data_IF_819782437008
#
_entry.id   IF_819782437008
#
_cell.length_a   1.000
_cell.length_b   1.000
_cell.length_c   1.000
_cell.angle_alpha   90.00
_cell.angle_beta   90.00
_cell.angle_gamma   90.00
#
_symmetry.space_group_name_H-M   'P 1'
#
loop_
_entity.id
_entity.type
_entity.pdbx_description
1 polymer ?
#
# COMPACT_ATOMS: atom_id res chain seq x y z
N UNK A 1 -2.08 10.92 2.89
CA UNK A 1 -2.34 9.43 2.68
C UNK A 1 -1.39 8.61 3.21
N UNK A 2 0.07 8.60 3.96
CA UNK A 2 0.69 7.84 4.80
C UNK A 2 0.07 7.16 6.25
N UNK A 3 -0.41 8.80 6.58
CA UNK A 3 -1.22 9.20 7.94
C UNK A 3 -2.61 7.85 8.08
N UNK A 4 -2.92 7.97 7.24
CA UNK A 4 -4.56 7.50 7.14
C UNK A 4 -4.13 5.40 6.91
N UNK A 5 -3.27 5.36 5.77
CA UNK A 5 -2.45 4.29 5.78
C UNK A 5 -1.92 3.11 7.26
N UNK A 6 -1.36 4.60 8.10
CA UNK A 6 -0.41 3.80 9.16
C UNK A 6 -2.08 3.55 10.67
N UNK A 7 -2.95 4.41 10.48
CA UNK A 7 -4.10 4.32 10.97
C UNK A 7 -4.73 2.61 10.81
N UNK A 8 -4.90 2.46 9.49
CA UNK A 8 -5.66 1.19 9.27
C UNK A 8 -4.58 0.24 9.53
N UNK A 9 -3.43 0.19 8.88
CA UNK A 9 -2.49 -0.60 9.31
C UNK A 9 -2.44 -1.00 11.26
N UNK A 10 -2.65 -0.10 12.22
CA UNK A 10 -3.03 -0.28 13.18
C UNK A 10 -4.17 -0.41 13.70
N UNK A 11 -5.23 -0.53 13.28
CA UNK A 11 -6.43 -0.77 13.97
C UNK A 11 -6.82 -2.15 13.13
N UNK A 12 -6.05 -2.87 11.80
CA UNK A 12 -6.33 -4.31 11.34
C UNK A 12 -5.43 -4.98 11.21
N UNK A 13 -4.25 -5.19 11.05
CA UNK A 13 -3.16 -5.92 11.00
C UNK A 13 -2.92 -6.73 11.85
N UNK A 14 -2.63 -7.73 11.80
CA UNK A 14 -2.01 -8.62 12.55
C UNK A 14 -0.71 -8.26 13.18
N UNK A 15 0.16 -7.78 12.24
CA UNK A 15 1.63 -7.15 12.82
C UNK A 15 1.64 -5.91 12.29
N UNK A 16 1.68 -4.88 13.44
CA UNK A 16 1.56 -3.36 13.26
C UNK A 16 2.90 -3.09 12.26
N UNK A 17 2.60 -2.36 11.63
CA UNK A 17 3.08 -1.97 10.19
C UNK A 17 3.73 -0.04 10.04
N UNK A 18 4.85 -0.03 10.42
CA UNK A 18 5.05 1.61 10.40
C UNK A 18 5.80 2.15 8.55
N UNK A 19 5.07 2.87 8.44
CA UNK A 19 5.89 3.33 6.78
C UNK A 19 7.40 4.24 6.62
N UNK A 20 8.17 3.62 6.12
CA UNK A 20 9.33 4.02 6.20
C UNK A 20 9.27 5.81 5.20
N UNK A 21 9.91 6.64 5.56
CA UNK A 21 9.44 7.91 5.16
C UNK A 21 10.61 8.45 3.84
N UNK A 22 11.93 7.55 4.27
CA UNK A 22 12.94 8.02 3.52
C UNK A 22 13.17 7.96 2.43
N UNK A 23 12.24 7.13 1.93
CA UNK A 23 12.88 6.60 0.18
C UNK A 23 11.04 6.92 -0.34
N UNK A 24 10.08 7.33 -0.23
CA UNK A 24 8.46 7.23 -0.53
C UNK A 24 8.70 7.84 -1.90
N UNK A 25 7.95 7.38 -2.63
CA UNK A 25 7.81 7.96 -4.23
C UNK A 25 6.34 8.14 -4.26
N UNK A 26 5.90 8.94 -4.43
CA UNK A 26 4.32 9.73 -4.75
C UNK A 26 4.34 9.56 -6.35
N UNK A 27 3.21 9.49 -6.54
CA UNK A 27 2.90 9.72 -8.23
C UNK A 27 1.52 9.55 -8.37
N UNK A 28 0.84 10.16 -9.60
CA UNK A 28 -0.69 9.68 -10.03
C UNK A 28 -0.71 8.54 -11.06
N UNK A 29 -1.58 8.04 -10.73
CA UNK A 29 -1.86 6.80 -11.11
C UNK A 29 -2.99 6.61 -12.48
N UNK A 30 -3.51 6.33 -13.64
CA UNK A 30 -4.54 6.09 -13.94
C UNK A 30 -5.39 4.73 -13.47
N UNK A 31 -6.03 4.56 -12.49
CA UNK A 31 -6.73 3.28 -12.45
C UNK A 31 -7.94 2.94 -13.31
N UNK A 32 -7.80 2.06 -14.33
CA UNK A 32 -8.76 2.43 -15.57
C UNK A 32 -9.72 3.48 -15.53
N UNK A 33 -9.13 4.63 -16.09
CA UNK A 33 -9.64 5.90 -16.14
C UNK A 33 -10.07 6.29 -15.13
N UNK A 34 -9.37 6.01 -13.90
CA UNK A 34 -9.83 6.96 -12.47
C UNK A 34 -8.25 7.43 -11.94
N UNK A 35 -8.36 9.10 -12.20
CA UNK A 35 -7.10 9.69 -12.08
C UNK A 35 -6.82 9.03 -10.35
N UNK A 36 -5.90 8.54 -9.78
CA UNK A 36 -5.70 7.96 -8.77
C UNK A 36 -4.50 8.44 -8.01
N UNK A 37 -4.13 8.62 -6.56
CA UNK A 37 -2.89 8.62 -6.18
C UNK A 37 -2.42 7.35 -5.69
N UNK A 38 -0.84 7.30 -5.87
CA UNK A 38 0.09 6.31 -5.05
C UNK A 38 1.09 6.39 -4.66
N UNK A 39 1.29 6.02 -3.78
CA UNK A 39 3.08 5.52 -2.94
C UNK A 39 3.42 4.45 -2.84
N UNK A 40 4.46 4.39 -3.19
CA UNK A 40 5.38 3.13 -3.14
C UNK A 40 6.56 3.79 -2.18
N UNK A 41 6.85 2.72 -0.96
CA UNK A 41 7.83 2.58 0.65
C UNK A 41 8.54 1.25 0.89
N UNK A 42 8.89 1.20 1.69
CA UNK A 42 9.12 -0.28 2.81
C UNK A 42 8.08 -0.18 3.69
N UNK A 43 7.91 -0.73 4.36
CA UNK A 43 7.30 -1.00 5.87
C UNK A 43 8.26 -1.74 6.60
N UNK A 44 8.22 -1.26 7.36
CA UNK A 44 8.78 -2.14 9.24
C UNK A 44 8.02 -2.41 10.38
N UNK A 45 8.29 -3.36 11.14
CA UNK A 45 7.37 -3.10 12.03
C UNK A 45 8.06 -2.55 13.46
N UNK A 46 6.85 -2.10 14.01
CA UNK A 46 8.23 -0.85 15.27
C UNK A 46 9.36 -1.85 16.02
N UNK A 47 10.30 -0.72 16.30
CA UNK A 47 11.27 -1.24 17.00
C UNK A 47 10.74 -2.19 18.49
N UNK A 48 9.69 -2.16 18.84
CA UNK A 48 9.23 -2.13 20.27
C UNK A 48 9.35 -3.97 19.90
N UNK A 49 9.02 -4.64 18.74
CA UNK A 49 8.90 -5.86 18.60
C UNK A 49 9.51 -7.10 18.77
N UNK A 50 10.90 -6.97 19.17
CA UNK A 50 11.77 -7.86 19.44
C UNK A 50 12.88 -8.28 17.96
N UNK A 51 11.83 -8.33 17.15
CA UNK A 51 12.76 -8.98 15.62
C UNK A 51 12.26 -7.87 14.65
N UNK A 52 13.36 -7.92 13.68
CA UNK A 52 13.30 -6.83 12.35
C UNK A 52 12.03 -7.65 11.48
N UNK A 53 11.23 -6.46 11.01
CA UNK A 53 10.33 -7.07 9.49
C UNK A 53 9.88 -6.08 9.32
N UNK A 54 10.09 -6.01 7.94
CA UNK A 54 9.95 -5.59 7.00
C UNK A 54 9.86 -5.69 5.14
N UNK A 55 9.23 -5.21 4.63
CA UNK A 55 9.32 -5.10 3.12
C UNK A 55 8.71 -3.85 2.19
N UNK A 56 8.74 -4.18 0.67
CA UNK A 56 7.91 -2.84 -0.09
C UNK A 56 6.61 -3.17 -0.02
N UNK A 57 6.07 -1.71 -0.09
CA UNK A 57 4.23 -1.73 -0.32
C UNK A 57 4.47 -1.35 -1.19
N UNK A 58 3.09 -0.83 -1.80
CA UNK A 58 1.99 -0.11 -2.69
C UNK A 58 1.21 0.50 -2.04
N UNK A 59 0.38 2.39 -1.76
CA UNK A 59 -0.98 2.57 -1.49
C UNK A 59 -1.37 3.16 -2.70
N UNK A 60 -2.60 3.14 -2.60
CA UNK A 60 -4.01 3.42 -3.38
C UNK A 60 -4.67 4.31 -3.02
N UNK A 61 -5.20 5.41 -3.42
CA UNK A 61 -6.02 5.96 -2.87
C UNK A 61 -6.99 6.39 -4.09
N UNK A 62 -8.41 6.14 -3.94
CA UNK A 62 -8.90 6.21 -5.45
C UNK A 62 -10.70 6.75 -4.91
N UNK A 63 -10.70 7.37 -5.22
CA UNK A 63 -12.06 8.22 -5.46
C UNK A 63 -13.22 7.81 -6.45
N UNK A 64 -14.36 6.93 -6.01
CA UNK A 64 -15.24 6.47 -6.66
C UNK A 64 -16.89 7.37 -6.35
N UNK A 65 -16.77 8.50 -7.72
CA UNK A 65 -18.11 9.25 -7.10
C UNK A 65 -19.38 8.53 -7.32
N UNK A 66 -19.42 7.95 -8.28
CA UNK A 66 -20.98 7.13 -8.49
C UNK A 66 -20.96 6.28 -6.98
N UNK A 67 -20.43 6.37 -6.65
CA UNK A 67 -20.62 5.73 -5.09
C UNK A 67 -20.74 6.55 -3.74
N UNK A 68 -19.98 7.82 -3.78
CA UNK A 68 -19.99 8.58 -2.72
C UNK A 68 -18.82 8.24 -1.91
N UNK A 69 -17.31 7.96 -2.20
CA UNK A 69 -16.79 6.46 -1.61
C UNK A 69 -15.45 7.01 -2.07
N UNK A 70 -14.23 7.07 -1.21
CA UNK A 70 -12.86 6.78 -1.32
C UNK A 70 -12.18 5.93 -0.95
N UNK A 71 -11.55 4.75 -1.15
CA UNK A 71 -10.93 3.53 -0.97
C UNK A 71 -9.29 4.04 -0.79
N UNK A 72 -8.85 2.94 0.28
CA UNK A 72 -7.35 3.39 0.68
C UNK A 72 -6.90 1.86 0.30
N UNK A 73 -6.46 1.26 -1.40
CA UNK A 73 -6.01 -0.24 -1.38
C UNK A 73 -4.36 -0.36 -0.71
N UNK A 74 -4.56 -0.99 0.18
CA UNK A 74 -3.00 -1.42 0.38
C UNK A 74 -2.47 -2.83 0.24
N UNK A 75 -1.34 -2.58 -0.79
CA UNK A 75 -0.80 -3.91 -0.72
C UNK A 75 0.83 -3.81 -0.50
N UNK A 76 0.99 -5.16 0.03
CA UNK A 76 2.50 -5.08 1.03
C UNK A 76 2.85 -6.68 1.03
N UNK A 77 4.19 -6.49 0.93
CA UNK A 77 5.07 -7.58 0.61
C UNK A 77 6.19 -8.48 1.89
N UNK A 78 5.74 -8.87 3.02
CA UNK A 78 6.69 -9.80 4.08
C UNK A 78 7.74 -11.46 2.49
N UNK A 79 8.46 -10.91 2.19
CA UNK A 79 9.43 -12.14 1.96
C UNK A 79 10.71 -12.21 1.97
N UNK A 80 11.85 -12.35 3.32
CA UNK A 80 12.42 -12.82 3.37
C UNK A 80 13.02 -13.86 2.98
N UNK A 81 14.78 -13.09 2.70
CA UNK A 81 15.67 -13.75 1.50
C UNK A 81 15.34 -14.22 0.26
N UNK A 82 13.82 -13.80 -0.44
CA UNK A 82 13.44 -13.83 -1.68
C UNK A 82 13.61 -12.62 -2.65
N UNK A 83 13.75 -12.61 -3.84
CA UNK A 83 13.82 -11.64 -4.85
C UNK A 83 12.68 -10.67 -4.78
N UNK A 84 12.70 -9.34 -4.84
CA UNK A 84 11.13 -8.70 -4.54
C UNK A 84 10.38 -8.34 -6.05
N UNK A 85 11.34 -7.85 -6.75
CA UNK A 85 11.10 -7.65 -7.92
C UNK A 85 9.98 -8.14 -8.52
N UNK A 86 9.14 -9.76 -9.13
CA UNK A 86 8.53 -10.28 -9.39
C UNK A 86 7.09 -9.99 -8.70
N UNK A 87 7.14 -10.02 -7.13
CA UNK A 87 5.96 -9.80 -6.15
C UNK A 87 5.50 -8.47 -6.37
N UNK A 88 6.33 -7.06 -6.41
CA UNK A 88 6.08 -6.17 -6.60
C UNK A 88 4.84 -5.77 -7.98
N UNK A 89 5.61 -6.66 -9.16
CA UNK A 89 4.54 -6.24 -10.27
C UNK A 89 3.32 -7.34 -10.14
N UNK A 90 3.58 -8.07 -9.26
CA UNK A 90 2.25 -8.90 -9.14
C UNK A 90 1.25 -8.22 -8.42
N UNK A 91 1.74 -7.64 -7.87
CA UNK A 91 1.25 -6.32 -6.28
C UNK A 91 0.51 -5.26 -6.89
N UNK A 92 0.89 -4.79 -8.07
CA UNK A 92 0.44 -3.60 -8.60
C UNK A 92 -0.32 -4.00 -10.01
N UNK A 93 -0.19 -5.51 -10.38
CA UNK A 93 -1.08 -6.06 -11.33
C UNK A 93 -2.43 -6.58 -10.53
N UNK A 94 -2.57 -7.01 -9.28
CA UNK A 94 -3.27 -6.76 -8.25
C UNK A 94 -4.27 -5.45 -7.95
N UNK A 95 -3.53 -4.59 -7.71
CA UNK A 95 -4.00 -3.52 -7.66
C UNK A 95 -4.75 -2.63 -8.78
N UNK A 96 -4.20 -3.04 -10.14
CA UNK A 96 -4.68 -2.80 -11.52
C UNK A 96 -6.00 -3.25 -11.36
N UNK A 97 -6.40 -4.54 -10.52
CA UNK A 97 -7.59 -5.01 -11.17
C UNK A 97 -9.09 -4.42 -10.08
N UNK A 98 -8.24 -3.61 -9.29
CA UNK A 98 -9.73 -2.37 -9.12
C UNK A 98 -10.57 -1.98 -9.30
N UNK A 99 -11.73 -2.04 -9.72
CA UNK A 99 -12.68 -1.17 -10.10
C UNK A 99 -14.03 -0.39 -9.68
N UNK A 100 -14.90 0.88 -9.53
CA UNK A 100 -15.41 1.44 -9.00
C UNK A 100 -16.49 0.59 -9.93
N UNK A 101 -17.54 0.33 -9.47
CA UNK A 101 -18.64 -0.54 -9.95
C UNK A 101 -20.02 0.39 -9.85
N UNK A 102 -20.56 0.43 -10.94
CA UNK A 102 -21.51 1.40 -10.51
C UNK A 102 -22.95 0.75 -10.06
#
# INVERSE_FOLDING_TARGET
MVAWRNEMAEAHYTEPQVVVPEELLERLVDLNGIPSYEFQSQWRNPPDRGWPAGGPLITRVVTCDSQDRTYLLDAWLYAPGKEKYEYMIQLETLLNTFKCLG
#
